data_IF_239964278009
#
_entry.id   IF_239964278009
#
_cell.length_a   1.000
_cell.length_b   1.000
_cell.length_c   1.000
_cell.angle_alpha   90.00
_cell.angle_beta   90.00
_cell.angle_gamma   90.00
#
_symmetry.space_group_name_H-M   'P 1'
#
loop_
_entity.id
_entity.type
_entity.pdbx_description
1 polymer ?
#
# COMPACT_ATOMS: atom_id res chain seq x y z
N UNK A 1 15.34 7.18 3.35
CA UNK A 1 15.36 6.40 2.33
C UNK A 1 16.09 6.55 1.19
N UNK A 2 17.58 5.44 1.21
CA UNK A 2 17.62 5.28 0.13
C UNK A 2 17.37 5.16 -1.46
N UNK A 3 17.55 5.77 -2.50
CA UNK A 3 17.22 4.97 -3.65
C UNK A 3 18.13 3.86 -3.75
N UNK A 4 17.66 2.56 -4.31
CA UNK A 4 17.86 1.51 -4.27
C UNK A 4 17.90 1.42 -5.55
N UNK A 5 19.17 1.37 -6.03
CA UNK A 5 19.89 1.95 -7.57
C UNK A 5 19.04 1.47 -8.42
N UNK A 6 18.49 2.23 -9.72
CA UNK A 6 18.02 1.92 -10.68
C UNK A 6 18.66 0.11 -11.30
N UNK A 7 19.95 0.88 -10.98
CA UNK A 7 20.66 -0.98 -11.79
C UNK A 7 20.42 -1.91 -11.28
N UNK A 8 20.03 -2.38 -9.66
CA UNK A 8 20.02 -3.27 -9.39
C UNK A 8 18.75 -4.20 -9.87
N UNK A 9 17.64 -3.79 -10.37
CA UNK A 9 16.96 -3.87 -11.23
C UNK A 9 16.61 -4.44 -12.53
N UNK A 10 18.01 -3.57 -13.22
CA UNK A 10 18.57 -3.80 -14.55
C UNK A 10 19.12 -5.09 -14.40
N UNK A 11 19.75 -5.65 -13.21
CA UNK A 11 20.78 -6.86 -13.36
C UNK A 11 20.00 -8.31 -13.41
N UNK A 12 18.75 -8.08 -12.50
CA UNK A 12 18.21 -9.50 -12.43
C UNK A 12 16.73 -9.25 -14.06
N UNK A 13 16.90 -8.51 -15.47
CA UNK A 13 16.35 -8.73 -16.32
C UNK A 13 17.40 -9.59 -16.97
N UNK A 14 18.47 -10.27 -16.65
CA UNK A 14 19.39 -10.99 -17.56
C UNK A 14 20.22 -10.56 -18.73
N UNK A 15 21.04 -10.03 -17.93
CA UNK A 15 22.30 -9.87 -19.46
C UNK A 15 22.84 -11.09 -19.74
N UNK A 16 22.24 -12.07 -19.12
CA UNK A 16 23.01 -13.69 -19.19
C UNK A 16 21.87 -14.67 -20.32
N UNK A 17 20.75 -14.17 -20.67
CA UNK A 17 20.44 -15.13 -20.98
C UNK A 17 19.31 -14.72 -22.17
N UNK A 18 19.75 -13.35 -23.19
CA UNK A 18 19.29 -12.88 -24.71
C UNK A 18 19.70 -13.49 -25.54
N UNK A 19 19.10 -15.13 -25.20
CA UNK A 19 19.69 -15.99 -26.42
C UNK A 19 19.08 -15.50 -28.10
N UNK A 20 18.13 -14.86 -28.22
CA UNK A 20 17.38 -14.29 -29.46
C UNK A 20 18.96 -13.24 -29.96
N UNK A 21 19.22 -12.33 -29.11
CA UNK A 21 20.01 -11.26 -29.59
C UNK A 21 21.81 -12.26 -29.63
N UNK A 22 22.16 -12.70 -28.90
CA UNK A 22 23.60 -14.05 -28.91
C UNK A 22 23.32 -14.63 -30.21
N UNK A 23 22.02 -15.39 -30.78
CA UNK A 23 22.07 -15.74 -31.96
C UNK A 23 21.90 -14.89 -33.32
N UNK A 24 21.48 -14.14 -33.33
CA UNK A 24 21.31 -13.38 -34.34
C UNK A 24 22.70 -12.40 -34.36
N UNK A 25 23.15 -12.12 -33.15
CA UNK A 25 25.04 -11.14 -33.61
C UNK A 25 25.82 -12.62 -33.95
N UNK A 26 25.81 -13.50 -33.64
CA UNK A 26 26.46 -14.88 -33.81
C UNK A 26 26.33 -15.18 -35.25
N UNK A 27 25.43 -15.29 -35.64
CA UNK A 27 25.05 -15.63 -37.15
C UNK A 27 25.31 -13.89 -37.93
N UNK A 28 25.03 -12.85 -37.49
CA UNK A 28 25.15 -11.64 -38.68
C UNK A 28 27.05 -11.48 -38.55
N UNK A 29 28.09 -11.92 -37.64
CA UNK A 29 28.83 -11.93 -37.03
C UNK A 29 29.89 -13.00 -38.41
N UNK A 30 29.12 -14.83 -38.23
CA UNK A 30 30.07 -15.79 -39.28
C UNK A 30 29.53 -15.05 -40.81
N UNK A 31 28.37 -14.19 -41.10
CA UNK A 31 28.52 -13.99 -42.78
C UNK A 31 29.28 -12.38 -42.91
N UNK A 32 29.89 -11.99 -41.68
CA UNK A 32 30.48 -10.98 -42.25
C UNK A 32 31.91 -11.41 -42.56
N UNK A 33 32.39 -12.74 -41.55
CA UNK A 33 33.65 -13.24 -41.88
C UNK A 33 33.72 -14.30 -43.38
N UNK A 34 32.38 -14.74 -43.49
CA UNK A 34 32.56 -15.61 -45.25
C UNK A 34 32.51 -14.38 -46.23
N UNK A 35 32.14 -13.26 -46.16
CA UNK A 35 32.41 -12.37 -47.15
C UNK A 35 33.62 -11.80 -47.36
N UNK A 36 34.50 -11.39 -46.16
CA UNK A 36 35.52 -10.81 -46.12
C UNK A 36 36.34 -12.03 -46.56
N UNK A 37 36.51 -13.40 -46.61
CA UNK A 37 37.13 -14.73 -47.15
C UNK A 37 36.77 -14.78 -48.66
N UNK A 38 35.75 -14.62 -49.23
CA UNK A 38 35.08 -14.48 -50.61
C UNK A 38 35.58 -13.18 -51.10
N UNK A 39 35.91 -12.21 -50.50
CA UNK A 39 36.10 -10.93 -51.12
C UNK A 39 37.67 -11.19 -51.00
N UNK A 40 38.28 -11.68 -50.64
CA UNK A 40 40.09 -11.74 -50.12
C UNK A 40 40.35 -12.96 -51.40
N UNK A 41 39.60 -14.19 -51.57
CA UNK A 41 39.68 -14.96 -52.47
C UNK A 41 39.46 -14.11 -54.45
N UNK A 42 38.49 -12.99 -53.99
CA UNK A 42 37.92 -13.10 -55.67
C UNK A 42 39.41 -12.11 -56.08
N UNK A 43 40.05 -11.21 -55.14
CA UNK A 43 41.02 -10.24 -55.65
C UNK A 43 42.41 -11.21 -56.57
N UNK A 44 42.03 -12.36 -56.57
CA UNK A 44 42.70 -13.62 -57.16
C UNK A 44 42.77 -14.03 -58.15
N UNK A 45 41.42 -14.11 -58.65
CA UNK A 45 40.68 -14.45 -59.93
C UNK A 45 40.92 -13.52 -61.13
N UNK A 46 41.14 -14.30 -62.21
CA UNK A 46 41.08 -13.23 -63.86
C UNK A 46 39.28 -13.62 -63.78
N UNK A 47 38.53 -12.42 -64.71
CA UNK A 47 37.27 -12.14 -64.95
C UNK A 47 37.05 -13.88 -66.01
N UNK A 48 36.21 -14.80 -65.27
CA UNK A 48 35.59 -15.66 -65.63
C UNK A 48 35.24 -16.37 -64.65
N UNK A 49 33.84 -17.78 -65.12
CA UNK A 49 32.81 -17.96 -64.67
C UNK A 49 32.94 -17.90 -63.29
N UNK A 50 34.73 -18.31 -62.19
CA UNK A 50 34.74 -18.09 -61.12
C UNK A 50 34.26 -17.30 -60.12
N UNK A 51 35.03 -16.10 -61.21
CA UNK A 51 34.91 -14.83 -60.20
C UNK A 51 33.07 -14.55 -60.55
N UNK A 52 32.23 -14.66 -61.01
CA UNK A 52 31.16 -14.49 -61.18
C UNK A 52 30.30 -14.97 -60.08
N UNK A 53 30.65 -16.17 -59.97
CA UNK A 53 30.10 -17.57 -58.66
C UNK A 53 30.27 -16.58 -57.49
N UNK A 54 31.30 -16.60 -57.38
CA UNK A 54 31.55 -15.87 -55.75
C UNK A 54 31.02 -14.73 -55.95
N UNK A 55 30.80 -13.75 -56.96
CA UNK A 55 30.00 -12.23 -56.76
C UNK A 55 28.71 -12.50 -56.46
N UNK A 56 28.25 -13.76 -57.28
CA UNK A 56 26.81 -14.31 -56.92
C UNK A 56 26.43 -14.48 -55.60
N UNK A 57 27.17 -15.23 -54.73
CA UNK A 57 27.30 -15.73 -53.24
C UNK A 57 27.35 -14.62 -52.71
N UNK A 58 28.35 -13.62 -52.96
CA UNK A 58 28.73 -12.57 -52.20
C UNK A 58 27.45 -11.36 -52.11
N UNK A 59 26.41 -11.31 -53.02
CA UNK A 59 25.38 -10.43 -53.31
C UNK A 59 24.20 -11.49 -52.36
N UNK A 60 24.04 -13.02 -52.25
CA UNK A 60 23.22 -13.73 -51.75
C UNK A 60 23.68 -13.65 -49.90
N UNK A 61 24.83 -13.15 -49.59
CA UNK A 61 25.43 -13.36 -48.01
C UNK A 61 24.97 -11.65 -47.67
N UNK A 62 25.20 -10.35 -48.30
CA UNK A 62 24.59 -9.46 -48.38
C UNK A 62 23.51 -9.58 -48.17
N UNK A 63 22.85 -9.90 -48.93
CA UNK A 63 21.09 -9.80 -49.00
C UNK A 63 20.93 -10.57 -47.35
N UNK A 64 21.14 -11.52 -47.10
CA UNK A 64 20.90 -12.46 -45.69
C UNK A 64 21.30 -11.51 -44.56
N UNK A 65 22.57 -10.95 -44.79
CA UNK A 65 23.21 -10.30 -43.80
C UNK A 65 22.04 -8.74 -43.28
N UNK A 66 21.92 -8.15 -44.38
CA UNK A 66 20.70 -7.04 -44.28
C UNK A 66 19.33 -7.61 -44.02
N UNK A 67 19.02 -8.48 -43.91
CA UNK A 67 17.44 -9.08 -43.85
C UNK A 67 17.89 -9.67 -42.04
N UNK A 68 19.07 -10.12 -41.70
CA UNK A 68 19.21 -10.38 -40.11
C UNK A 68 19.36 -9.29 -39.36
N UNK A 69 20.29 -7.98 -40.11
CA UNK A 69 20.26 -6.74 -39.05
C UNK A 69 18.97 -6.26 -39.05
N UNK A 70 18.38 -6.53 -39.96
CA UNK A 70 16.63 -5.55 -39.81
C UNK A 70 16.14 -6.71 -38.73
N UNK A 71 16.06 -7.86 -38.67
CA UNK A 71 15.28 -8.25 -37.60
C UNK A 71 15.87 -7.97 -36.23
N UNK A 72 17.29 -7.95 -36.22
CA UNK A 72 18.31 -7.51 -35.07
C UNK A 72 17.45 -6.36 -34.13
N UNK A 73 17.28 -5.24 -35.22
CA UNK A 73 16.84 -3.95 -34.94
C UNK A 73 15.37 -3.86 -34.36
N UNK A 74 14.37 -4.75 -35.07
CA UNK A 74 13.37 -4.87 -34.93
C UNK A 74 12.88 -5.47 -33.26
N UNK A 75 13.83 -6.24 -32.95
CA UNK A 75 14.28 -7.47 -31.82
C UNK A 75 14.25 -6.44 -30.76
N UNK A 76 15.35 -5.32 -30.78
CA UNK A 76 15.72 -4.76 -29.96
C UNK A 76 15.13 -3.15 -29.68
N UNK A 77 14.41 -3.02 -30.83
CA UNK A 77 13.35 -2.09 -30.55
C UNK A 77 12.24 -2.54 -29.63
N UNK A 78 11.38 -3.83 -30.14
CA UNK A 78 10.12 -4.58 -29.43
C UNK A 78 11.00 -4.94 -28.08
N UNK A 79 11.91 -5.23 -27.72
CA UNK A 79 12.47 -5.15 -26.19
C UNK A 79 13.07 -4.20 -25.48
N UNK A 80 13.19 -3.17 -25.81
CA UNK A 80 13.44 -2.02 -25.86
C UNK A 80 11.93 -1.25 -25.00
N UNK A 81 10.60 -1.52 -25.93
CA UNK A 81 9.17 -0.94 -25.69
C UNK A 81 8.81 -2.13 -24.56
N UNK A 82 8.66 -3.41 -24.10
CA UNK A 82 8.38 -4.47 -23.53
C UNK A 82 8.90 -3.85 -22.32
N UNK A 83 10.40 -3.58 -21.78
CA UNK A 83 11.31 -3.24 -20.80
C UNK A 83 10.41 -2.14 -20.26
N UNK A 84 10.30 -1.25 -21.17
CA UNK A 84 9.87 -0.28 -20.80
C UNK A 84 8.52 0.12 -20.18
N UNK A 85 7.53 -0.72 -20.38
CA UNK A 85 6.03 -1.32 -20.53
C UNK A 85 6.42 -1.82 -18.76
N UNK A 86 7.17 -3.26 -18.48
CA UNK A 86 7.34 -4.07 -17.69
C UNK A 86 8.00 -2.79 -16.09
N UNK A 87 8.76 -1.82 -16.13
CA UNK A 87 8.85 -0.91 -15.35
C UNK A 87 7.77 0.16 -15.28
N UNK A 88 7.30 0.24 -16.14
CA UNK A 88 5.92 1.25 -15.75
C UNK A 88 5.16 0.23 -15.18
N UNK A 89 4.40 -0.64 -15.43
CA UNK A 89 3.95 -1.81 -14.57
C UNK A 89 3.90 -1.57 -13.15
N UNK A 90 5.16 -1.96 -12.64
CA UNK A 90 5.73 -2.33 -11.42
C UNK A 90 5.99 -0.83 -11.08
N UNK A 91 5.96 0.05 -11.25
CA UNK A 91 5.92 1.29 -10.70
C UNK A 91 4.71 1.63 -10.34
N UNK A 92 3.91 1.30 -11.22
CA UNK A 92 2.28 1.35 -10.52
C UNK A 92 1.99 0.27 -9.85
N UNK A 93 1.95 -0.80 -10.17
CA UNK A 93 1.59 -1.49 -8.75
C UNK A 93 2.44 -1.44 -7.36
N UNK A 94 3.42 -1.08 -7.40
CA UNK A 94 4.24 -0.40 -6.03
C UNK A 94 3.43 1.06 -5.64
N UNK A 95 3.23 1.64 -6.35
CA UNK A 95 2.32 2.74 -5.90
C UNK A 95 1.01 2.57 -5.51
N UNK A 96 0.07 1.73 -5.81
CA UNK A 96 -1.00 1.16 -5.50
C UNK A 96 -1.19 0.22 -4.96
N UNK A 97 0.16 -0.17 -4.06
CA UNK A 97 0.47 -0.99 -2.77
C UNK A 97 0.89 0.12 -1.67
N UNK A 98 1.59 1.06 -1.79
CA UNK A 98 2.14 2.26 -1.21
C UNK A 98 0.49 2.59 -0.77
N UNK A 99 -0.15 3.41 -1.35
CA UNK A 99 -1.63 3.99 -1.53
C UNK A 99 -2.41 2.90 -0.69
N UNK A 100 -2.44 1.32 -0.81
CA UNK A 100 -3.54 0.52 0.22
C UNK A 100 -2.73 0.62 1.22
N UNK A 101 -1.39 0.65 1.50
CA UNK A 101 -0.95 0.56 3.18
C UNK A 101 -1.04 1.81 3.75
N UNK A 102 -1.19 2.70 3.17
CA UNK A 102 -1.42 4.25 3.69
C UNK A 102 -2.88 4.56 4.00
N UNK A 103 -3.77 3.56 3.48
CA UNK A 103 -5.58 3.45 3.94
C UNK A 103 -5.61 2.43 4.88
N UNK A 104 -4.80 1.38 5.06
CA UNK A 104 -4.49 0.72 6.01
C UNK A 104 -4.56 1.14 7.33
N UNK A 105 -3.35 1.71 7.64
CA UNK A 105 -2.80 2.57 8.48
C UNK A 105 -3.85 3.42 8.89
N UNK A 106 -4.27 4.42 8.15
CA UNK A 106 -5.26 5.31 8.86
C UNK A 106 -6.82 4.69 9.45
N UNK A 107 -6.76 3.49 8.55
CA UNK A 107 -8.39 2.85 9.21
C UNK A 107 -7.77 2.46 10.56
N UNK A 108 -6.53 1.82 10.55
CA UNK A 108 -6.15 1.42 11.80
C UNK A 108 -5.99 2.18 13.21
N UNK A 109 -5.46 3.65 12.65
CA UNK A 109 -5.33 4.87 13.21
C UNK A 109 -6.88 4.93 14.11
N UNK A 110 -7.97 5.32 12.58
CA UNK A 110 -9.33 5.41 13.54
C UNK A 110 -10.12 4.85 14.07
N UNK A 111 -9.70 3.05 13.81
CA UNK A 111 -10.57 2.26 14.66
C UNK A 111 -9.88 2.47 16.45
N UNK A 112 -7.86 2.57 16.31
CA UNK A 112 -7.85 2.41 17.82
C UNK A 112 -8.09 3.60 18.56
N UNK A 113 -8.33 5.13 17.92
CA UNK A 113 -8.83 6.29 18.28
C UNK A 113 -10.29 6.11 19.12
N UNK A 114 -11.19 5.47 18.14
CA UNK A 114 -12.32 5.28 18.63
C UNK A 114 -12.35 4.24 19.81
N UNK A 115 -11.29 3.55 20.14
CA UNK A 115 -11.37 3.35 22.10
C UNK A 115 -11.03 4.45 23.07
N UNK A 116 -10.60 5.97 22.68
CA UNK A 116 -10.34 6.45 23.45
C UNK A 116 -11.61 7.28 23.89
N UNK A 117 -11.95 6.57 25.44
CA UNK A 117 -13.13 7.53 26.48
C UNK A 117 -13.76 8.63 26.01
N UNK A 118 -13.16 9.38 25.38
CA UNK A 118 -13.72 10.95 25.07
C UNK A 118 -14.00 10.96 23.49
N UNK A 119 -13.51 10.41 22.78
CA UNK A 119 -13.92 9.89 20.98
C UNK A 119 -15.34 9.52 21.18
N UNK A 120 -15.26 8.09 21.96
CA UNK A 120 -15.90 7.06 22.17
C UNK A 120 -17.17 8.13 22.37
N UNK A 121 -17.02 8.97 23.32
CA UNK A 121 -18.41 9.46 23.87
C UNK A 121 -18.69 10.42 22.82
N UNK A 122 -18.21 11.70 22.38
CA UNK A 122 -18.36 12.08 21.30
C UNK A 122 -18.95 11.63 20.39
N UNK A 123 -18.36 10.41 19.23
CA UNK A 123 -18.89 9.51 18.33
C UNK A 123 -20.75 8.82 19.23
N UNK A 124 -21.02 8.49 20.33
CA UNK A 124 -21.95 8.00 20.95
C UNK A 124 -23.03 9.15 21.08
N UNK A 125 -22.65 10.78 21.38
CA UNK A 125 -23.45 11.41 21.87
C UNK A 125 -23.72 12.14 20.30
N UNK A 126 -22.87 12.21 19.46
CA UNK A 126 -23.19 13.39 18.44
C UNK A 126 -22.23 14.70 18.44
N UNK A 127 -21.32 14.86 19.22
CA UNK A 127 -20.88 16.11 19.83
C UNK A 127 -19.66 16.41 19.13
N UNK A 128 -19.00 17.84 19.49
CA UNK A 128 -17.73 18.12 18.83
C UNK A 128 -17.26 17.66 17.77
N UNK A 129 -19.09 18.12 16.42
CA UNK A 129 -18.77 17.49 14.93
C UNK A 129 -18.49 16.05 14.74
N UNK A 130 -18.59 15.20 15.45
CA UNK A 130 -18.83 13.69 15.73
C UNK A 130 -20.39 13.70 14.72
N UNK A 131 -19.85 12.75 13.68
CA UNK A 131 -21.37 11.47 13.60
C UNK A 131 -21.50 10.85 15.13
N UNK A 132 -23.30 10.78 15.25
CA UNK A 132 -23.60 10.50 16.08
C UNK A 132 -23.72 8.52 15.56
N UNK A 133 -23.36 7.58 16.40
CA UNK A 133 -23.47 6.51 15.96
C UNK A 133 -24.33 5.95 16.92
N UNK A 134 -24.83 4.74 16.42
CA UNK A 134 -25.73 3.74 17.27
C UNK A 134 -24.76 3.02 18.02
N UNK A 135 -26.10 1.79 19.06
CA UNK A 135 -25.26 1.31 19.60
C UNK A 135 -24.73 -0.20 18.66
N UNK A 136 -25.23 -0.62 17.63
CA UNK A 136 -24.46 -1.78 17.05
C UNK A 136 -23.23 -1.78 16.24
N UNK A 137 -23.31 0.09 15.55
CA UNK A 137 -22.21 0.70 15.17
C UNK A 137 -20.78 1.02 15.79
N UNK A 138 -21.27 1.08 17.24
CA UNK A 138 -19.94 1.62 18.04
C UNK A 138 -19.85 -0.13 18.56
N UNK A 139 -20.80 -0.99 18.57
CA UNK A 139 -20.20 -2.45 18.88
C UNK A 139 -19.42 -2.81 17.81
N UNK A 140 -19.54 -3.11 16.29
CA UNK A 140 -18.67 -2.84 15.60
C UNK A 140 -17.32 -2.37 15.59
N UNK A 141 -17.10 -0.94 15.78
CA UNK A 141 -16.08 -0.64 16.11
C UNK A 141 -15.08 -1.01 17.12
N UNK A 142 -15.57 -1.57 18.21
CA UNK A 142 -15.03 -2.56 19.16
C UNK A 142 -14.58 -3.89 18.27
N UNK A 143 -14.93 -4.44 17.74
CA UNK A 143 -15.08 -5.90 17.59
C UNK A 143 -13.75 -5.96 16.35
N UNK A 144 -13.84 -4.91 15.36
CA UNK A 144 -12.98 -4.34 14.59
C UNK A 144 -11.59 -4.16 15.07
N UNK A 145 -11.50 -3.16 16.47
CA UNK A 145 -10.21 -3.47 16.75
C UNK A 145 -9.52 -4.41 16.92
N UNK A 146 -10.16 -5.33 17.67
CA UNK A 146 -9.71 -6.86 18.21
C UNK A 146 -9.40 -7.34 17.18
N UNK A 147 -9.98 -7.50 15.71
CA UNK A 147 -9.60 -8.19 14.15
C UNK A 147 -8.28 -7.49 13.64
N UNK A 148 -8.18 -5.99 13.48
CA UNK A 148 -7.50 -5.65 12.91
C UNK A 148 -5.99 -4.86 13.41
N UNK A 149 -6.61 -4.68 15.01
CA UNK A 149 -5.37 -3.80 15.57
C UNK A 149 -4.98 -5.06 16.97
N UNK A 150 -5.28 -6.61 16.42
CA UNK A 150 -4.66 -7.87 17.35
C UNK A 150 -3.81 -6.94 18.51
N UNK A 151 -3.62 -7.51 19.63
CA UNK A 151 -3.11 -7.83 20.90
C UNK A 151 -1.89 -8.35 20.31
N UNK A 152 -0.16 -7.98 20.53
CA UNK A 152 0.64 -9.19 20.18
C UNK A 152 1.36 -9.11 21.32
N UNK A 153 1.35 -10.36 22.04
CA UNK A 153 2.20 -10.51 22.72
C UNK A 153 2.94 -11.62 22.47
N UNK A 154 4.78 -10.76 22.88
CA UNK A 154 6.36 -11.43 21.82
C UNK A 154 6.24 -12.22 23.00
N UNK A 155 6.12 -12.65 24.49
CA UNK A 155 5.77 -14.62 24.70
C UNK A 155 5.52 -15.18 23.99
N UNK A 156 4.27 -15.21 22.63
CA UNK A 156 3.67 -16.09 22.34
C UNK A 156 4.13 -16.92 21.52
N UNK A 157 4.39 -17.98 20.75
CA UNK A 157 4.74 -18.77 20.02
C UNK A 157 4.78 -17.91 18.00
N UNK A 158 5.52 -17.81 17.33
CA UNK A 158 5.64 -16.79 16.28
C UNK A 158 4.74 -17.45 15.25
N UNK A 159 4.41 -18.22 15.43
CA UNK A 159 3.24 -19.13 14.30
C UNK A 159 2.08 -18.18 15.13
N UNK A 160 1.77 -18.31 15.50
CA UNK A 160 0.34 -17.66 16.66
C UNK A 160 0.58 -16.36 15.82
N UNK A 161 1.19 -15.64 16.98
CA UNK A 161 1.74 -14.36 16.22
C UNK A 161 1.15 -14.10 15.03
N UNK A 162 2.46 -14.84 13.80
CA UNK A 162 2.81 -14.67 12.37
C UNK A 162 0.42 -14.99 12.13
N UNK A 163 0.22 -15.45 12.18
CA UNK A 163 -1.62 -15.80 12.50
C UNK A 163 -2.19 -14.87 12.09
N UNK A 164 -2.51 -14.02 13.07
CA UNK A 164 -2.64 -13.31 14.22
C UNK A 164 -2.61 -11.75 13.28
N UNK A 165 -1.41 -11.35 12.99
CA UNK A 165 -1.05 -10.18 11.91
C UNK A 165 -1.63 -10.84 10.44
N UNK A 166 -1.82 -11.63 9.90
CA UNK A 166 -2.26 -11.84 8.55
C UNK A 166 -3.51 -12.01 8.55
N UNK A 167 -4.62 -12.70 9.25
CA UNK A 167 -5.89 -12.37 10.15
C UNK A 167 -5.92 -10.76 9.94
N UNK A 168 -5.30 -9.88 10.28
CA UNK A 168 -5.66 -8.93 10.64
C UNK A 168 -5.60 -8.26 9.33
N UNK A 169 -4.63 -8.17 8.60
CA UNK A 169 -4.06 -8.32 7.25
C UNK A 169 -5.08 -8.00 6.43
N UNK A 170 -5.29 -9.46 5.77
CA UNK A 170 -6.25 -10.07 5.33
C UNK A 170 -7.64 -8.70 5.50
N UNK A 171 -7.99 -8.92 6.84
CA UNK A 171 -9.68 -8.23 7.14
C UNK A 171 -9.39 -6.84 6.83
N UNK A 172 -8.30 -5.99 7.00
CA UNK A 172 -7.89 -4.91 6.26
C UNK A 172 -7.94 -4.64 5.29
N UNK A 173 -7.26 -5.34 4.18
CA UNK A 173 -7.53 -5.51 2.77
C UNK A 173 -8.98 -5.53 2.24
N UNK A 174 -9.71 -6.78 2.68
CA UNK A 174 -11.37 -6.66 2.83
C UNK A 174 -11.82 -5.08 3.00
N UNK A 175 -11.63 -4.79 3.79
CA UNK A 175 -12.00 -3.20 3.83
C UNK A 175 -11.80 -2.14 2.72
N UNK A 176 -10.40 -1.88 2.70
CA UNK A 176 -9.56 -1.22 1.71
C UNK A 176 -10.35 -1.45 -0.01
N UNK A 177 -10.27 -2.50 -0.14
CA UNK A 177 -10.86 -2.83 -1.28
C UNK A 177 -12.31 -2.90 -1.46
N UNK A 178 -12.85 -2.49 -0.63
CA UNK A 178 -14.33 -1.87 -0.53
C UNK A 178 -14.93 -3.33 -1.41
N UNK A 179 -14.68 -4.74 -0.47
CA UNK A 179 -15.20 -5.54 -0.86
C UNK A 179 -16.78 -5.93 -0.52
N UNK A 180 -17.30 -6.99 -1.28
CA UNK A 180 -18.94 -7.42 -1.04
C UNK A 180 -18.81 -8.19 0.35
N UNK A 181 -17.40 -9.23 0.87
CA UNK A 181 -16.94 -10.29 1.76
C UNK A 181 -17.52 -9.75 3.15
N UNK A 182 -18.07 -10.78 3.68
CA UNK A 182 -18.12 -10.45 5.33
C UNK A 182 -16.95 -10.33 5.86
N UNK A 183 -17.14 -9.56 6.87
CA UNK A 183 -15.94 -10.00 8.18
C UNK A 183 -16.47 -9.53 9.19
N UNK A 184 -17.47 -9.12 9.94
CA UNK A 184 -17.88 -9.63 11.37
C UNK A 184 -19.90 -9.50 10.48
N UNK A 185 -20.23 -10.50 11.26
CA UNK A 185 -21.66 -10.78 11.18
C UNK A 185 -22.12 -10.61 10.11
N UNK A 186 -22.94 -9.72 9.76
CA UNK A 186 -23.63 -9.35 8.33
C UNK A 186 -22.89 -8.22 7.65
N UNK A 187 -22.07 -7.37 8.17
CA UNK A 187 -21.08 -6.21 7.70
C UNK A 187 -20.28 -6.96 7.16
N UNK A 188 -20.64 -6.51 5.56
CA UNK A 188 -18.98 -6.60 4.24
C UNK A 188 -17.95 -5.35 4.74
N UNK A 189 -16.53 -5.79 3.71
CA UNK A 189 -15.81 -4.19 4.09
C UNK A 189 -16.25 -3.26 3.60
N UNK A 190 -17.34 -3.21 2.24
CA UNK A 190 -17.88 -1.80 2.20
C UNK A 190 -18.94 -1.00 2.76
N UNK A 191 -19.62 -2.00 3.88
CA UNK A 191 -20.44 -1.89 4.78
C UNK A 191 -19.65 -1.07 5.49
N UNK A 192 -17.79 -1.57 6.30
CA UNK A 192 -17.07 -0.90 6.93
C UNK A 192 -16.83 0.29 6.68
N UNK A 193 -16.03 0.08 5.08
CA UNK A 193 -15.50 1.08 4.80
C UNK A 193 -16.30 2.79 4.94
N UNK A 194 -17.66 2.50 4.26
CA UNK A 194 -18.77 3.15 4.71
C UNK A 194 -18.64 4.27 5.91
N UNK A 195 -18.48 3.24 7.03
CA UNK A 195 -18.56 3.57 8.21
C UNK A 195 -17.04 4.46 8.82
N UNK A 196 -16.21 4.19 8.51
CA UNK A 196 -14.95 4.75 8.78
C UNK A 196 -14.73 5.38 8.05
N UNK A 197 -15.09 6.11 6.81
CA UNK A 197 -15.16 7.06 5.59
C UNK A 197 -16.38 8.10 6.06
N UNK A 198 -16.93 7.83 7.16
CA UNK A 198 -18.09 8.75 7.80
C UNK A 198 -17.44 9.32 8.90
N UNK A 199 -16.54 8.31 9.67
CA UNK A 199 -15.93 8.68 10.72
C UNK A 199 -14.73 10.01 10.39
N UNK A 200 -13.93 9.58 9.09
CA UNK A 200 -12.66 10.07 8.85
C UNK A 200 -13.31 11.65 8.46
N UNK A 201 -14.12 11.74 7.73
CA UNK A 201 -15.11 12.65 7.19
C UNK A 201 -15.72 13.75 8.18
N UNK A 202 -15.55 13.52 9.16
CA UNK A 202 -16.19 13.90 10.23
C UNK A 202 -15.52 15.02 11.11
N UNK A 203 -15.81 16.16 11.39
CA UNK A 203 -15.38 17.02 12.18
C UNK A 203 -14.68 17.31 13.44
N UNK A 204 -15.36 16.09 13.78
CA UNK A 204 -14.42 15.58 15.00
C UNK A 204 -13.53 16.10 15.27
N UNK A 205 -11.81 15.13 14.63
CA UNK A 205 -10.79 15.77 15.06
C UNK A 205 -10.32 17.11 14.64
N UNK A 206 -11.12 17.71 13.79
CA UNK A 206 -10.61 19.35 13.64
C UNK A 206 -11.26 19.91 15.07
N UNK A 207 -12.31 19.56 15.43
CA UNK A 207 -13.09 20.35 16.65
C UNK A 207 -12.36 19.58 18.47
N UNK A 208 -11.23 19.01 17.89
CA UNK A 208 -10.76 18.34 19.69
C UNK A 208 -10.17 19.14 19.90
N UNK A 209 -9.87 19.33 21.61
CA UNK A 209 -9.19 20.02 22.40
C UNK A 209 -7.69 19.91 21.90
N UNK A 210 -6.76 20.60 22.06
CA UNK A 210 -5.28 20.33 21.70
C UNK A 210 -5.13 19.59 22.80
N UNK A 211 -5.34 19.19 24.24
CA UNK A 211 -4.92 18.02 24.95
C UNK A 211 -5.47 16.28 24.42
N UNK A 212 -6.09 16.47 24.08
CA UNK A 212 -7.02 14.84 23.58
C UNK A 212 -6.29 14.46 22.54
N UNK A 213 -5.71 15.52 21.19
CA UNK A 213 -4.74 15.38 20.11
C UNK A 213 -3.05 15.14 20.80
N UNK A 214 -2.82 15.82 21.69
CA UNK A 214 -1.47 14.91 22.42
C UNK A 214 -1.70 14.05 23.22
N UNK A 215 -2.71 13.45 23.48
CA UNK A 215 -2.56 11.94 24.26
C UNK A 215 -2.93 11.21 23.13
N UNK A 216 -3.68 10.90 21.69
CA UNK A 216 -3.90 10.33 20.85
C UNK A 216 -2.39 9.90 20.73
N UNK A 217 -1.46 11.46 20.68
CA UNK A 217 0.33 11.11 20.48
C UNK A 217 0.84 10.37 20.90
N UNK A 218 0.89 11.04 22.22
CA UNK A 218 1.47 10.20 23.26
C UNK A 218 0.95 8.50 23.51
N UNK A 219 -0.37 8.00 22.80
CA UNK A 219 -0.71 6.82 23.31
C UNK A 219 -0.16 5.94 21.59
N UNK A 220 -0.45 6.68 21.05
CA UNK A 220 0.63 6.21 19.61
C UNK A 220 2.41 5.86 19.96
N UNK A 221 2.76 6.94 20.45
CA UNK A 221 4.40 6.36 20.84
C UNK A 221 4.55 5.47 22.01
N UNK A 222 3.97 5.28 22.94
CA UNK A 222 4.15 4.73 23.90
C UNK A 222 3.71 3.07 23.58
N UNK A 223 2.88 2.78 22.61
CA UNK A 223 2.43 1.27 21.86
C UNK A 223 4.09 0.86 20.76
N UNK A 224 5.09 2.12 20.28
CA UNK A 224 6.00 1.97 19.44
C UNK A 224 7.04 1.55 20.75
N UNK A 225 7.51 2.21 21.87
CA UNK A 225 8.11 1.78 22.75
C UNK A 225 8.34 0.35 22.82
N UNK A 226 9.13 0.00 22.53
CA UNK A 226 9.83 -1.90 23.28
C UNK A 226 9.57 -1.92 24.84
N UNK A 227 9.16 -2.37 25.27
CA UNK A 227 8.83 -2.55 26.82
C UNK A 227 10.37 -2.70 27.55
N UNK A 228 11.22 -1.06 27.61
CA UNK A 228 12.33 -1.14 28.28
C UNK A 228 12.27 -0.07 29.19
N UNK A 229 11.34 -0.32 29.86
CA UNK A 229 10.35 0.44 31.32
C UNK A 229 9.24 -0.06 31.91
N UNK A 230 9.78 -1.29 32.13
CA UNK A 230 9.98 -2.15 33.60
C UNK A 230 10.92 -1.90 34.63
N UNK A 231 11.24 -1.15 34.70
CA UNK A 231 11.84 -0.46 36.43
C UNK A 231 11.51 0.67 35.92
N UNK A 232 11.02 1.65 37.12
CA UNK A 232 10.75 3.17 37.37
C UNK A 232 9.72 3.78 36.10
N UNK A 233 8.56 3.82 36.38
CA UNK A 233 7.59 5.05 36.55
C UNK A 233 6.67 4.35 36.86
N UNK A 234 6.92 4.20 38.70
CA UNK A 234 5.94 5.17 39.99
C UNK A 234 6.61 6.22 40.16
N UNK A 235 5.44 7.40 39.65
CA UNK A 235 5.66 8.63 39.90
C UNK A 235 5.96 9.24 38.67
N UNK A 236 4.85 9.84 38.44
CA UNK A 236 4.27 11.33 39.15
C UNK A 236 3.05 11.38 39.02
N UNK A 237 1.86 11.15 39.97
CA UNK A 237 1.16 12.33 40.33
C UNK A 237 -0.01 11.55 41.78
N UNK A 238 0.99 12.29 42.69
CA UNK A 238 0.44 11.97 44.01
C UNK A 238 0.72 13.05 44.65
N UNK A 239 -0.44 14.06 44.54
CA UNK A 239 -0.39 15.33 45.88
C UNK A 239 -0.98 14.75 46.44
N UNK A 240 0.18 15.54 47.47
CA UNK A 240 -0.23 15.83 48.88
C UNK A 240 0.17 14.88 50.04
N UNK A 241 1.31 15.11 50.82
CA UNK A 241 1.56 15.02 52.25
C UNK A 241 2.56 14.17 52.42
N UNK A 242 3.91 14.76 53.09
CA UNK A 242 4.62 14.32 54.69
C UNK A 242 4.54 12.55 54.88
N UNK A 243 5.91 12.46 55.16
CA UNK A 243 6.84 12.20 56.30
C UNK A 243 7.19 11.13 56.63
N UNK A 244 8.21 10.02 56.77
CA UNK A 244 8.23 8.92 57.11
C UNK A 244 8.62 8.25 57.04
N UNK A 245 9.91 7.21 56.23
CA UNK A 245 10.53 6.13 56.59
C UNK A 245 10.04 4.61 56.96
N UNK A 246 9.70 3.94 55.96
CA UNK A 246 10.12 2.34 56.21
C UNK A 246 10.53 1.94 55.35
N UNK A 247 11.54 0.88 55.34
CA UNK A 247 11.83 -0.11 54.40
C UNK A 247 10.75 -1.31 54.84
N UNK A 248 10.73 -1.83 53.57
CA UNK A 248 9.86 -3.02 53.72
C UNK A 248 10.03 -4.05 52.08
N UNK A 249 10.91 -5.41 52.94
CA UNK A 249 11.27 -5.98 51.66
C UNK A 249 10.21 -6.54 50.59
N UNK A 250 10.65 -6.92 49.23
CA UNK A 250 10.06 -7.37 48.20
C UNK A 250 10.25 -9.22 48.57
N UNK A 251 9.15 -9.52 48.99
CA UNK A 251 8.44 -11.11 48.92
C UNK A 251 8.09 -11.33 47.57
N UNK A 252 8.28 -12.47 46.99
CA UNK A 252 8.02 -12.80 45.95
C UNK A 252 6.33 -13.34 46.07
N UNK A 253 5.35 -13.40 45.68
CA UNK A 253 4.06 -14.04 45.48
C UNK A 253 3.89 -14.47 44.51
N UNK A 254 4.33 -15.75 44.22
CA UNK A 254 3.76 -16.84 42.90
C UNK A 254 2.63 -16.66 43.01
N UNK A 255 1.93 -16.03 41.70
CA UNK A 255 0.39 -16.93 41.27
C UNK A 255 0.04 -17.30 39.88
N UNK A 256 0.46 -18.51 40.15
CA UNK A 256 0.28 -20.00 38.90
C UNK A 256 -1.43 -19.78 38.80
N UNK A 257 -2.31 -18.88 38.95
CA UNK A 257 -3.57 -19.72 38.49
C UNK A 257 -4.24 -18.76 37.67
N UNK A 258 -4.01 -18.89 35.90
CA UNK A 258 -4.87 -18.42 35.49
C UNK A 258 -5.03 -18.98 33.88
N UNK A 259 -4.74 -20.16 33.75
CA UNK A 259 -4.37 -21.01 32.52
C UNK A 259 -5.61 -21.16 31.60
N UNK A 260 -6.76 -21.66 32.49
CA UNK A 260 -8.03 -22.03 32.26
C UNK A 260 -9.14 -21.20 32.16
N UNK A 261 -8.33 -19.84 31.15
CA UNK A 261 -9.75 -18.90 30.81
C UNK A 261 -9.55 -18.78 29.46
N UNK A 262 -8.35 -18.80 29.07
CA UNK A 262 -7.99 -18.63 27.55
C UNK A 262 -8.64 -19.30 26.68
N UNK A 263 -8.77 -20.64 26.76
CA UNK A 263 -9.40 -22.07 26.18
C UNK A 263 -10.91 -22.07 25.61
N UNK A 264 -11.30 -20.83 26.69
CA UNK A 264 -13.28 -20.77 26.36
C UNK A 264 -13.41 -19.79 25.24
N UNK A 265 -12.55 -19.29 25.14
CA UNK A 265 -13.25 -18.20 23.76
C UNK A 265 -12.17 -19.27 22.19
N UNK A 266 -11.49 -19.69 22.67
CA UNK A 266 -10.66 -20.56 20.86
C UNK A 266 -12.01 -21.52 20.48
N UNK A 267 -12.52 -22.43 21.30
CA UNK A 267 -13.48 -23.45 20.87
C UNK A 267 -14.95 -22.86 20.68
N UNK A 268 -15.42 -21.81 20.27
CA UNK A 268 -16.94 -21.13 20.68
C UNK A 268 -17.39 -20.29 19.40
N UNK A 269 -16.50 -19.96 18.01
CA UNK A 269 -16.94 -19.84 17.15
C UNK A 269 -17.86 -20.47 16.17
N UNK A 270 -18.50 -21.45 16.81
CA UNK A 270 -19.78 -22.16 15.91
C UNK A 270 -20.62 -20.54 16.58
N UNK A 271 -21.01 -20.30 15.44
CA UNK A 271 -21.90 -18.88 15.10
C UNK A 271 -23.47 -19.51 14.79
N UNK A 272 -24.61 -19.84 15.46
CA UNK A 272 -25.61 -20.72 15.08
C UNK A 272 -27.05 -19.37 15.46
N UNK A 273 -27.49 -19.41 14.38
CA UNK A 273 -28.01 -18.24 13.25
C UNK A 273 -29.48 -18.29 14.27
N UNK A 274 -29.05 -18.27 15.61
CA UNK A 274 -30.82 -18.27 16.39
C UNK A 274 -30.77 -16.71 17.08
N UNK A 275 -30.98 -15.36 16.98
CA UNK A 275 -31.46 -14.44 17.94
C UNK A 275 -31.32 -13.01 17.68
N UNK A 276 -31.12 -12.56 16.23
CA UNK A 276 -31.58 -10.99 16.07
C UNK A 276 -32.07 -10.73 15.07
N UNK A 277 -33.39 -10.23 16.07
CA UNK A 277 -34.68 -9.10 15.03
C UNK A 277 -33.85 -8.59 13.85
N UNK A 278 -33.85 -8.40 12.59
CA UNK A 278 -33.48 -8.11 11.37
C UNK A 278 -33.88 -6.38 11.69
N UNK A 279 -33.38 -5.69 11.97
CA UNK A 279 -33.63 -4.21 11.89
C UNK A 279 -32.85 -3.47 10.69
N UNK A 280 -33.50 -2.29 9.88
CA UNK A 280 -33.13 -1.91 8.73
C UNK A 280 -31.17 -1.42 8.73
N UNK A 281 -30.93 -2.05 8.06
CA UNK A 281 -29.28 -1.49 7.65
C UNK A 281 -29.50 0.05 7.67
N UNK A 282 -28.48 0.87 8.42
CA UNK A 282 -28.28 2.53 7.77
C UNK A 282 -27.95 2.52 6.61
N UNK A 283 -28.17 3.68 6.07
CA UNK A 283 -27.70 3.70 4.48
C UNK A 283 -26.83 4.78 4.29
N UNK A 284 -25.47 4.30 4.39
CA UNK A 284 -24.60 5.79 4.37
C UNK A 284 -23.62 5.93 3.25
N UNK A 285 -24.06 5.48 2.33
CA UNK A 285 -23.42 5.55 0.78
C UNK A 285 -24.42 6.54 -0.54
N UNK A 286 -25.41 6.86 0.19
CA UNK A 286 -26.09 7.46 -1.16
C UNK A 286 -26.07 9.31 -1.04
N UNK A 287 -25.32 9.73 -0.17
CA UNK A 287 -25.64 11.34 0.30
C UNK A 287 -24.42 12.01 -0.21
N UNK A 288 -23.69 11.19 -1.21
CA UNK A 288 -22.82 11.81 -2.46
C UNK A 288 -23.20 12.17 -3.57
N UNK A 289 -24.05 12.30 -3.93
CA UNK A 289 -23.98 13.44 -4.87
C UNK A 289 -25.47 14.17 -4.96
N UNK A 290 -24.92 15.30 -4.66
CA UNK A 290 -24.58 16.47 -4.53
C UNK A 290 -23.67 17.54 -4.38
N UNK A 291 -22.73 18.23 -5.10
CA UNK A 291 -22.32 19.10 -5.02
C UNK A 291 -21.15 19.55 -6.23
N UNK A 292 -21.80 19.24 -7.54
CA UNK A 292 -20.69 19.42 -8.19
C UNK A 292 -21.41 20.91 -8.57
N UNK A 293 -21.96 21.83 -8.77
CA UNK A 293 -22.39 22.91 -9.45
C UNK A 293 -21.29 24.42 -9.45
N UNK A 294 -20.52 24.98 -10.05
CA UNK A 294 -19.85 26.12 -10.05
C UNK A 294 -18.78 27.04 -9.29
N UNK A 295 -18.19 27.14 -9.92
CA UNK A 295 -17.34 28.47 -10.28
C UNK A 295 -16.62 28.69 -11.00
N UNK A 296 -17.43 28.64 -12.29
CA UNK A 296 -16.90 30.01 -13.47
C UNK A 296 -17.33 31.19 -13.06
N UNK A 297 -16.79 31.96 -12.57
CA UNK A 297 -16.26 33.41 -12.97
C UNK A 297 -15.51 34.80 -11.89
N UNK A 298 -15.39 35.32 -12.56
CA UNK A 298 -14.99 36.81 -12.12
C UNK A 298 -13.49 36.82 -11.05
N UNK A 299 -12.81 37.08 -12.18
CA UNK A 299 -11.48 38.12 -11.57
C UNK A 299 -11.57 38.99 -12.59
N UNK A 300 -11.71 40.31 -11.98
CA UNK A 300 -11.80 41.40 -12.35
C UNK A 300 -11.02 42.36 -12.06
N UNK A 301 -10.37 43.10 -12.51
CA UNK A 301 -9.71 44.80 -12.12
C UNK A 301 -7.90 43.96 -11.95
N UNK A 302 -7.52 45.07 -12.64
CA UNK A 302 -6.90 45.93 -13.02
C UNK A 302 -6.09 46.57 -14.12
N UNK A 303 -6.29 47.69 -15.28
CA UNK A 303 -5.75 48.77 -15.39
C UNK A 303 -4.77 48.69 -16.91
N UNK A 304 -5.36 49.19 -17.92
CA UNK A 304 -4.64 49.98 -18.45
C UNK A 304 -5.81 50.82 -19.85
N UNK A 305 -5.75 52.50 -19.35
CA UNK A 305 -6.14 53.18 -20.01
C UNK A 305 -6.26 53.21 -21.75
N UNK A 306 -6.93 54.11 -22.45
CA UNK A 306 -7.22 54.76 -23.61
C UNK A 306 -7.37 53.89 -24.69
N UNK A 307 -8.39 54.56 -25.83
CA UNK A 307 -8.58 55.58 -26.27
C UNK A 307 -10.08 55.98 -27.20
N UNK A 308 -10.91 56.48 -26.86
CA UNK A 308 -11.78 56.51 -27.78
C UNK A 308 -11.79 57.08 -29.32
N UNK A 309 -11.62 56.79 -30.42
CA UNK A 309 -12.14 57.32 -31.91
C UNK A 309 -12.63 57.10 -32.19
N UNK A 310 -13.95 57.65 -32.55
CA UNK A 310 -15.09 57.81 -33.32
C UNK A 310 -14.81 58.81 -34.51
N UNK A 311 -15.27 58.72 -35.68
CA UNK A 311 -15.25 59.49 -36.57
C UNK A 311 -15.53 58.54 -37.95
N UNK A 312 -16.68 59.13 -38.69
CA UNK A 312 -17.11 58.60 -39.99
C UNK A 312 -17.15 57.27 -40.63
#
# INVERSE_FOLDING_TARGET
>A
MQEQSYDDIISKWNSGNDIIKMLLTDKIQDLKEQIEMLEMGQRHLSAGNIACANQMVITMIMNQLDALNNVLNVYLSEMTIRKKALIKQKQRDRKQFIDQMIALLEYKEIIANTQIPEISYSLTSGTNGAIKLNGQELTLLNLLHLLINPTINFKENNKIRSRKLKIAFENGIKVIKDSSFRIIDHYTGHDIKCLLDSIRNCQLLANMPSWLENMIVIQQMSFIAPARAVTNSASCFAIGSSSSSSKSDCSSIDTDSNVDQIDKYSNTMNFTDENYKILKKPNYCNDNKILKTNNESLSTNSGQQVTTINST
#
